data_IF_763634264165
#
_entry.id   IF_763634264165
#
_cell.length_a   1.000
_cell.length_b   1.000
_cell.length_c   1.000
_cell.angle_alpha   90.00
_cell.angle_beta   90.00
_cell.angle_gamma   90.00
#
_symmetry.space_group_name_H-M   'P 1'
#
loop_
_entity.id
_entity.type
_entity.pdbx_description
1 polymer ?
#
# COMPACT_ATOMS: atom_id res chain seq x y z
N UNK A 1 -27.35 15.37 -17.61
CA UNK A 1 -27.53 15.19 -16.05
C UNK A 1 -27.33 14.25 -15.76
N UNK A 2 -27.18 13.81 -14.49
CA UNK A 2 -27.10 12.42 -13.99
C UNK A 2 -28.57 12.06 -13.33
N UNK A 3 -29.30 11.36 -13.13
CA UNK A 3 -30.58 10.77 -12.47
C UNK A 3 -30.21 11.06 -10.91
N UNK A 4 -31.49 11.38 -9.85
CA UNK A 4 -31.18 10.85 -8.74
C UNK A 4 -30.67 9.57 -7.91
N UNK A 5 -31.14 8.61 -8.54
CA UNK A 5 -30.68 7.22 -8.24
C UNK A 5 -28.73 6.95 -8.74
N UNK A 6 -28.85 7.53 -10.84
CA UNK A 6 -27.54 7.59 -10.58
C UNK A 6 -25.69 8.43 -9.61
N UNK A 7 -26.42 9.35 -9.40
CA UNK A 7 -25.82 10.35 -8.07
C UNK A 7 -25.64 9.47 -7.46
N UNK A 8 -26.43 9.13 -6.67
CA UNK A 8 -26.10 8.16 -5.55
C UNK A 8 -25.52 6.89 -5.54
N UNK A 9 -25.26 6.19 -6.29
CA UNK A 9 -24.75 5.48 -6.71
C UNK A 9 -23.09 5.87 -6.97
N UNK A 10 -22.61 6.43 -7.90
CA UNK A 10 -21.62 7.68 -7.98
C UNK A 10 -20.97 8.34 -6.63
N UNK A 11 -22.15 8.61 -5.45
CA UNK A 11 -21.43 8.90 -4.39
C UNK A 11 -20.85 7.87 -3.41
N UNK A 12 -21.68 6.37 -3.30
CA UNK A 12 -21.56 5.35 -2.52
C UNK A 12 -19.92 4.97 -2.60
N UNK A 13 -20.12 5.02 -4.64
CA UNK A 13 -18.69 4.77 -5.27
C UNK A 13 -17.36 5.19 -5.18
N UNK A 14 -17.43 6.80 -4.40
CA UNK A 14 -16.47 7.56 -4.43
C UNK A 14 -16.54 7.05 -2.68
N UNK A 15 -17.64 7.22 -1.98
CA UNK A 15 -17.41 6.91 -0.34
C UNK A 15 -15.96 5.26 -0.46
N UNK A 16 -16.91 4.31 -0.74
CA UNK A 16 -16.03 2.91 -1.07
C UNK A 16 -14.74 3.61 -1.16
N UNK A 17 -14.10 4.65 -2.35
CA UNK A 17 -12.73 4.77 -2.79
C UNK A 17 -12.28 5.38 -1.47
N UNK A 18 -13.15 6.42 -0.91
CA UNK A 18 -11.81 6.71 0.30
C UNK A 18 -11.77 5.98 1.54
N UNK A 19 -12.31 5.21 1.69
CA UNK A 19 -12.53 3.40 2.36
C UNK A 19 -11.31 2.54 2.03
N UNK A 20 -11.25 2.35 1.34
CA UNK A 20 -10.08 1.56 0.18
C UNK A 20 -8.86 2.40 0.83
N UNK A 21 -8.80 3.90 0.04
CA UNK A 21 -7.70 4.36 0.22
C UNK A 21 -7.14 4.58 1.82
N UNK A 22 -8.31 4.68 2.76
CA UNK A 22 -7.66 4.53 4.34
C UNK A 22 -7.41 3.80 4.46
N UNK A 23 -7.73 2.14 4.01
CA UNK A 23 -7.33 1.43 4.53
C UNK A 23 -5.84 0.80 3.51
N UNK A 24 -5.48 1.57 2.52
CA UNK A 24 -4.16 1.05 2.19
C UNK A 24 -3.13 1.70 2.65
N UNK A 25 -3.32 2.95 3.31
CA UNK A 25 -3.06 3.71 4.18
C UNK A 25 -2.11 3.27 5.12
N UNK A 26 -3.28 2.21 6.18
CA UNK A 26 -2.87 1.92 7.40
C UNK A 26 -1.84 0.25 6.88
N UNK A 27 -2.02 -0.13 6.09
CA UNK A 27 -1.67 -1.06 5.59
C UNK A 27 -0.28 -1.09 5.49
N UNK A 28 0.05 0.35 4.53
CA UNK A 28 1.43 0.71 4.06
C UNK A 28 2.01 1.36 5.62
N UNK A 29 1.45 1.73 6.39
CA UNK A 29 2.07 2.30 7.82
C UNK A 29 2.65 1.13 8.43
N UNK A 30 1.50 0.26 8.49
CA UNK A 30 1.98 -1.48 9.55
C UNK A 30 3.35 -1.88 9.11
N UNK A 31 3.16 -2.07 7.76
CA UNK A 31 4.50 -2.96 6.87
C UNK A 31 5.45 -1.84 7.53
N UNK A 32 5.12 -0.31 6.66
CA UNK A 32 6.82 0.38 7.12
C UNK A 32 6.95 0.51 8.80
N UNK A 33 6.45 0.04 9.74
CA UNK A 33 6.25 0.69 11.10
C UNK A 33 7.14 -1.43 11.83
N UNK A 34 6.50 -1.98 11.01
CA UNK A 34 6.96 -3.72 11.54
C UNK A 34 8.04 -3.96 10.63
N UNK A 35 8.50 -3.48 9.44
CA UNK A 35 9.94 -4.15 8.78
C UNK A 35 10.63 -4.45 9.30
N UNK A 36 12.00 -3.97 10.23
CA UNK A 36 12.69 -4.60 11.32
C UNK A 36 12.55 -5.80 11.70
N UNK A 37 10.76 -6.30 12.34
CA UNK A 37 10.40 -7.21 12.69
C UNK A 37 10.29 -8.59 11.54
N UNK A 38 9.68 -8.04 10.61
CA UNK A 38 9.34 -9.20 9.27
C UNK A 38 10.23 -8.89 8.91
N UNK A 39 11.84 -8.68 8.30
CA UNK A 39 13.15 -8.76 8.43
C UNK A 39 13.66 -9.76 9.12
N UNK A 40 13.46 -9.73 10.31
CA UNK A 40 14.34 -11.14 11.35
C UNK A 40 13.42 -12.06 10.91
N UNK A 41 12.12 -12.43 10.79
CA UNK A 41 11.52 -13.55 10.52
C UNK A 41 11.65 -13.57 8.87
N UNK A 42 11.81 -12.52 7.84
CA UNK A 42 12.47 -13.17 6.27
C UNK A 42 13.50 -14.26 6.62
N UNK A 43 14.67 -13.74 7.49
CA UNK A 43 15.36 -14.90 8.01
C UNK A 43 15.55 -16.14 8.45
N UNK A 44 14.04 -16.83 9.08
CA UNK A 44 13.25 -17.77 9.57
C UNK A 44 13.48 -18.57 8.51
N UNK A 45 13.96 -19.84 8.34
CA UNK A 45 14.00 -20.88 7.33
C UNK A 45 12.55 -21.32 7.27
N UNK A 46 11.83 -21.15 8.49
CA UNK A 46 10.59 -21.80 8.64
C UNK A 46 9.30 -20.60 8.42
N UNK A 47 9.58 -19.50 7.80
CA UNK A 47 8.68 -18.38 7.40
C UNK A 47 9.08 -18.02 5.86
N UNK A 48 10.26 -18.81 5.25
CA UNK A 48 10.55 -18.60 3.75
C UNK A 48 9.30 -19.28 2.96
N UNK A 49 8.22 -18.07 2.46
CA UNK A 49 7.56 -18.37 1.32
C UNK A 49 6.40 -18.34 1.06
N UNK A 50 5.55 -18.15 2.31
CA UNK A 50 4.26 -17.99 2.37
C UNK A 50 3.24 -17.47 3.03
N UNK A 51 3.74 -16.71 3.95
CA UNK A 51 3.27 -15.61 4.73
C UNK A 51 3.85 -13.82 4.24
N UNK A 52 4.62 -14.30 3.90
CA UNK A 52 5.42 -12.65 3.25
C UNK A 52 5.21 -12.38 1.79
N UNK A 53 4.88 -13.42 1.36
CA UNK A 53 4.53 -13.39 -0.12
C UNK A 53 3.06 -12.63 -0.12
N UNK A 54 1.97 -12.84 1.07
CA UNK A 54 0.79 -12.17 0.55
C UNK A 54 0.81 -10.32 1.13
N UNK A 55 1.42 -10.33 2.47
CA UNK A 55 2.26 -9.23 2.81
C UNK A 55 2.72 -8.00 1.87
N UNK A 56 3.84 -8.39 1.28
CA UNK A 56 4.80 -8.05 -0.26
C UNK A 56 3.10 -7.67 -1.44
N UNK A 57 2.47 -8.75 -1.52
CA UNK A 57 1.70 -8.34 -2.77
C UNK A 57 0.08 -7.74 -1.99
N UNK A 58 -0.17 -7.51 -0.76
CA UNK A 58 -1.01 -7.11 -0.40
C UNK A 58 -0.66 -4.59 -0.02
N UNK A 59 1.00 -4.88 0.04
CA UNK A 59 1.88 -3.50 -0.11
C UNK A 59 1.94 -3.02 -1.27
N UNK A 60 2.01 -3.87 -2.38
CA UNK A 60 2.40 -3.38 -3.94
C UNK A 60 1.25 -2.68 -4.63
N UNK A 61 -0.32 -3.67 -3.96
CA UNK A 61 -1.55 -3.32 -4.55
C UNK A 61 -1.89 -1.77 -3.21
N UNK A 62 -1.61 -1.56 -2.66
CA UNK A 62 -1.85 0.00 -1.77
C UNK A 62 -1.11 0.37 -2.15
N UNK A 63 -0.06 0.39 -2.81
CA UNK A 63 1.08 1.68 -3.59
C UNK A 63 0.48 1.58 -4.90
N UNK A 64 -0.45 0.66 -5.65
CA UNK A 64 -0.25 1.14 -7.15
C UNK A 64 -2.06 1.72 -6.63
N UNK A 65 -3.00 1.19 -5.69
CA UNK A 65 -3.89 2.34 -5.51
C UNK A 65 -3.79 4.15 -5.27
N UNK A 66 -2.77 4.02 -3.85
CA UNK A 66 -2.50 4.74 -3.65
C UNK A 66 -1.90 5.91 -5.10
N UNK A 67 -1.28 5.29 -5.38
CA UNK A 67 -0.51 6.20 -6.88
C UNK A 67 -1.73 6.73 -8.08
N UNK A 68 -2.67 5.77 -7.79
CA UNK A 68 -4.20 5.92 -8.93
C UNK A 68 -4.75 7.14 -8.04
N UNK A 69 -4.81 7.25 -6.97
CA UNK A 69 -5.46 8.34 -6.38
C UNK A 69 -5.14 9.57 -6.48
N UNK A 70 -3.66 9.56 -6.72
CA UNK A 70 -2.74 10.81 -6.63
C UNK A 70 -2.06 11.14 -5.81
N UNK A 71 -2.02 10.43 -4.45
CA UNK A 71 -1.63 9.96 -3.21
C UNK A 71 0.09 9.78 -3.44
N UNK A 72 1.09 10.01 -4.67
CA UNK A 72 2.19 9.77 -4.91
C UNK A 72 2.94 10.32 -4.39
N UNK A 73 3.02 11.35 -3.95
CA UNK A 73 4.08 12.60 -2.85
C UNK A 73 3.94 12.39 -1.39
N UNK A 74 2.48 11.78 -0.81
CA UNK A 74 2.44 11.35 0.33
C UNK A 74 3.14 9.80 0.68
N UNK A 75 3.19 8.96 -0.28
CA UNK A 75 3.53 7.62 -0.49
C UNK A 75 5.42 7.90 -0.47
N UNK A 76 5.67 8.85 -1.60
CA UNK A 76 7.19 9.08 -1.16
C UNK A 76 7.48 9.46 0.00
N UNK A 77 6.98 10.40 0.88
CA UNK A 77 7.34 10.71 2.05
C UNK A 77 7.52 9.84 3.14
N UNK A 78 6.55 8.86 3.04
CA UNK A 78 5.67 7.57 3.99
C UNK A 78 7.55 6.67 3.52
N UNK A 79 7.98 6.50 2.23
CA UNK A 79 9.04 5.64 2.38
C UNK A 79 10.36 6.19 2.71
N UNK A 80 10.32 7.19 2.34
CA UNK A 80 11.68 8.04 2.81
C UNK A 80 11.77 8.67 4.18
N UNK A 81 11.11 8.79 4.89
CA UNK A 81 10.54 9.15 6.47
C UNK A 81 10.87 7.05 7.47
N UNK A 82 10.47 5.88 6.51
CA UNK A 82 10.80 4.73 7.61
C UNK A 82 11.83 3.96 7.54
N UNK A 83 11.98 3.53 9.02
CA UNK A 83 13.41 2.80 9.19
C UNK A 83 13.54 2.07 8.08
N UNK A 84 15.26 1.80 7.52
CA UNK A 84 15.58 0.82 6.70
C UNK A 84 15.41 -0.48 7.13
N UNK A 85 14.68 -0.82 5.90
CA UNK A 85 13.97 -2.38 5.92
C UNK A 85 13.58 -2.86 4.63
N UNK A 86 14.14 -4.39 4.85
CA UNK A 86 14.00 -4.90 3.53
C UNK A 86 12.49 -4.92 2.61
N UNK A 87 11.63 -3.96 3.46
CA UNK A 87 9.92 -3.81 3.32
C UNK A 87 10.20 -2.52 2.59
N UNK A 88 11.18 -1.54 3.04
CA UNK A 88 11.06 0.19 2.59
C UNK A 88 11.50 -0.16 1.26
N UNK A 89 12.92 -0.81 1.22
CA UNK A 89 13.75 -1.12 0.07
C UNK A 89 12.65 -1.78 -1.35
N UNK A 90 11.74 -2.75 -1.25
CA UNK A 90 11.16 -3.73 -1.81
C UNK A 90 9.84 -2.43 -2.74
N UNK A 91 9.44 -1.80 -1.72
CA UNK A 91 8.41 -0.46 -1.49
C UNK A 91 8.89 0.49 -2.47
N UNK A 92 9.96 1.28 -2.33
CA UNK A 92 11.00 2.10 -3.32
C UNK A 92 11.61 1.44 -4.45
N UNK A 93 11.48 0.63 -4.95
CA UNK A 93 12.11 -0.57 -6.19
C UNK A 93 10.39 -0.45 -6.97
N UNK A 94 9.89 -1.11 -5.98
CA UNK A 94 8.01 -0.54 -6.71
C UNK A 94 7.81 0.32 -7.04
N UNK A 95 7.97 1.40 -6.28
CA UNK A 95 7.10 2.67 -6.65
C UNK A 95 7.79 3.46 -7.65
N UNK A 96 8.93 3.20 -8.02
CA UNK A 96 10.45 3.82 -8.83
C UNK A 96 10.12 3.07 -10.47
N UNK A 97 9.10 1.88 -10.19
CA UNK A 97 8.58 1.02 -11.60
C UNK A 97 7.28 1.66 -12.36
N UNK A 98 6.69 1.97 -11.12
CA UNK A 98 5.33 2.33 -11.46
C UNK A 98 4.69 3.20 -12.29
N UNK A 99 5.70 3.66 -12.83
CA UNK A 99 5.64 5.54 -13.12
C UNK A 99 5.52 5.20 -14.77
N UNK A 100 4.33 4.22 -15.37
CA UNK A 100 3.97 4.55 -16.41
C UNK A 100 2.53 5.15 -17.15
#
# INVERSE_FOLDING_TARGET
>A
MLSDDQATHVLQALDALDELETAALKLLRAELSSGPTVDGLIADPLTEGSRLDLLCLADTLAVDLLSILGRRESIARLIENAPSSSARDALAQHFTRGTV
#
